data_IF_362604593191
#
_entry.id   IF_362604593191
#
_cell.length_a   1.000
_cell.length_b   1.000
_cell.length_c   1.000
_cell.angle_alpha   90.00
_cell.angle_beta   90.00
_cell.angle_gamma   90.00
#
_symmetry.space_group_name_H-M   'P 1'
#
loop_
_entity.id
_entity.type
_entity.pdbx_description
1 polymer ?
#
# COMPACT_ATOMS: atom_id res chain seq x y z
N UNK A 1 -17.22 49.46 -40.75
CA UNK A 1 -17.69 48.39 -39.91
C UNK A 1 -16.12 47.69 -39.74
N UNK A 2 -16.45 47.77 -37.87
CA UNK A 2 -15.07 47.78 -37.64
C UNK A 2 -14.82 45.68 -36.83
N UNK A 3 -14.30 45.29 -37.97
CA UNK A 3 -13.53 43.80 -38.25
C UNK A 3 -13.13 43.56 -37.29
N UNK A 4 -13.58 42.98 -36.05
CA UNK A 4 -12.78 42.97 -34.66
C UNK A 4 -11.30 42.12 -35.07
N UNK A 5 -10.30 43.09 -34.88
CA UNK A 5 -8.98 42.27 -34.42
C UNK A 5 -8.75 40.72 -34.41
N UNK A 6 -8.99 40.48 -33.78
CA UNK A 6 -9.60 38.79 -33.46
C UNK A 6 -9.53 38.02 -34.35
N UNK A 7 -11.16 38.66 -35.48
CA UNK A 7 -11.24 37.75 -36.41
C UNK A 7 -10.39 37.55 -37.73
N UNK A 8 -9.44 38.40 -37.98
CA UNK A 8 -8.10 38.85 -38.64
C UNK A 8 -7.20 38.08 -38.33
N UNK A 9 -6.77 38.19 -36.91
CA UNK A 9 -5.48 37.61 -36.64
C UNK A 9 -6.31 36.10 -36.47
N UNK A 10 -7.19 35.13 -36.56
CA UNK A 10 -7.39 34.31 -36.22
C UNK A 10 -7.55 33.56 -37.78
N UNK A 11 -7.82 34.31 -38.75
CA UNK A 11 -8.12 34.21 -40.85
C UNK A 11 -6.52 33.72 -40.79
N UNK A 12 -5.98 35.07 -40.49
CA UNK A 12 -4.27 34.52 -40.78
C UNK A 12 -3.64 33.69 -40.45
N UNK A 13 -3.74 32.99 -38.75
CA UNK A 13 -3.56 32.02 -38.37
C UNK A 13 -3.59 30.94 -39.43
N UNK A 14 -5.33 30.73 -39.44
CA UNK A 14 -5.98 29.19 -40.28
C UNK A 14 -5.14 29.22 -41.52
N UNK A 15 -5.04 30.89 -42.38
CA UNK A 15 -4.56 30.12 -43.63
C UNK A 15 -2.49 29.80 -43.24
N UNK A 16 -2.30 30.46 -42.35
CA UNK A 16 -0.91 30.07 -42.27
C UNK A 16 -0.61 28.41 -41.77
N UNK A 17 -1.67 28.15 -40.86
CA UNK A 17 -1.73 26.72 -40.81
C UNK A 17 -1.54 25.44 -41.90
N UNK A 18 -2.51 25.96 -43.43
CA UNK A 18 -2.88 25.74 -44.22
C UNK A 18 -2.03 25.64 -45.00
N UNK A 19 -0.98 26.73 -44.87
CA UNK A 19 0.27 26.79 -45.90
C UNK A 19 1.23 26.00 -45.67
N UNK A 20 1.64 26.20 -44.21
CA UNK A 20 2.92 25.36 -43.63
C UNK A 20 2.23 23.75 -42.85
N UNK A 21 1.03 23.30 -43.81
CA UNK A 21 0.75 22.10 -43.37
C UNK A 21 1.52 21.06 -42.65
N UNK A 22 2.40 20.83 -43.47
CA UNK A 22 3.54 19.79 -42.72
C UNK A 22 4.55 19.88 -41.59
N UNK A 23 5.16 21.48 -41.43
CA UNK A 23 5.69 22.18 -40.69
C UNK A 23 4.61 22.00 -39.22
N UNK A 24 3.19 22.66 -39.53
CA UNK A 24 2.47 22.27 -38.40
C UNK A 24 2.24 20.85 -37.95
N UNK A 25 1.77 20.14 -38.72
CA UNK A 25 1.85 18.81 -38.21
C UNK A 25 2.71 18.32 -37.44
N UNK A 26 4.10 18.31 -37.72
CA UNK A 26 5.68 17.46 -37.02
C UNK A 26 5.42 18.77 -35.82
N UNK A 27 5.12 20.62 -35.54
CA UNK A 27 5.37 20.97 -34.51
C UNK A 27 4.00 20.29 -33.54
N UNK A 28 2.59 20.44 -33.92
CA UNK A 28 2.06 19.55 -32.92
C UNK A 28 2.40 18.30 -32.57
N UNK A 29 2.64 17.04 -33.39
CA UNK A 29 3.36 16.11 -33.05
C UNK A 29 4.49 16.21 -32.31
N UNK A 30 5.17 17.06 -31.96
CA UNK A 30 6.41 16.98 -31.09
C UNK A 30 5.62 17.55 -30.02
N UNK A 31 4.95 18.72 -29.80
CA UNK A 31 4.41 19.14 -28.68
C UNK A 31 3.26 17.95 -28.14
N UNK A 32 2.64 17.10 -28.64
CA UNK A 32 1.66 15.89 -28.10
C UNK A 32 2.52 15.19 -27.37
N UNK A 33 3.56 14.92 -28.08
CA UNK A 33 4.53 13.83 -27.25
C UNK A 33 5.15 14.19 -26.19
N UNK A 34 5.61 15.06 -26.27
CA UNK A 34 6.29 16.17 -25.33
C UNK A 34 5.23 15.99 -23.89
N UNK A 35 4.04 16.59 -24.44
CA UNK A 35 2.81 16.52 -23.10
C UNK A 35 2.52 15.36 -22.61
N UNK A 36 2.30 14.32 -23.93
CA UNK A 36 2.27 13.10 -23.35
C UNK A 36 3.17 12.21 -22.33
N UNK A 37 4.49 12.53 -22.56
CA UNK A 37 5.29 11.96 -21.99
C UNK A 37 5.49 12.70 -20.44
N UNK A 38 5.08 13.90 -20.36
CA UNK A 38 5.06 14.33 -19.09
C UNK A 38 4.41 13.67 -18.18
N UNK A 39 2.85 13.74 -19.21
CA UNK A 39 1.87 13.30 -18.24
C UNK A 39 1.42 12.12 -17.85
N UNK A 40 2.47 11.47 -18.70
CA UNK A 40 2.66 9.80 -18.44
C UNK A 40 3.82 9.64 -17.13
N UNK A 41 4.61 10.26 -17.22
CA UNK A 41 5.54 10.51 -16.14
C UNK A 41 4.92 11.07 -14.34
N UNK A 42 3.98 12.11 -14.46
CA UNK A 42 3.61 12.70 -13.93
C UNK A 42 2.62 10.88 -13.33
N UNK A 43 1.54 10.70 -13.90
CA UNK A 43 0.97 9.46 -13.28
C UNK A 43 1.03 8.56 -13.10
N UNK A 44 2.82 7.96 -13.55
CA UNK A 44 3.46 6.95 -13.19
C UNK A 44 3.97 7.19 -11.82
N UNK A 45 4.75 8.30 -11.52
CA UNK A 45 4.71 9.21 -10.28
C UNK A 45 3.91 9.03 -9.06
N UNK A 46 2.70 9.10 -9.81
CA UNK A 46 1.48 9.40 -8.67
C UNK A 46 1.03 8.34 -8.08
N UNK A 47 1.13 7.02 -9.15
CA UNK A 47 0.46 5.72 -9.29
C UNK A 47 1.71 4.68 -8.45
N UNK A 48 2.70 5.32 -8.47
CA UNK A 48 4.04 4.46 -7.72
C UNK A 48 3.74 4.98 -6.44
N UNK A 49 3.71 6.44 -5.97
CA UNK A 49 3.66 6.78 -4.33
C UNK A 49 1.93 6.10 -4.25
N UNK A 50 1.06 5.92 -4.48
CA UNK A 50 -0.28 5.29 -3.70
C UNK A 50 0.28 3.82 -3.84
N UNK A 51 0.85 2.94 -4.73
CA UNK A 51 1.33 1.74 -4.59
C UNK A 51 2.34 1.19 -3.47
N UNK A 52 3.20 2.46 -3.17
CA UNK A 52 4.09 1.79 -1.92
C UNK A 52 3.39 2.37 -0.95
N UNK A 53 2.39 3.85 -0.39
CA UNK A 53 1.59 3.74 0.28
C UNK A 53 0.55 2.50 1.13
N UNK A 54 -0.11 2.05 0.03
CA UNK A 54 -0.83 1.13 0.02
C UNK A 54 -0.34 -0.29 0.64
N UNK A 55 1.24 -0.33 0.14
CA UNK A 55 2.33 -1.76 0.25
C UNK A 55 2.28 -1.50 1.62
N UNK A 56 2.87 -0.20 2.51
CA UNK A 56 3.38 -0.46 3.55
C UNK A 56 2.21 -0.37 4.84
N UNK A 57 0.48 -0.59 4.21
CA UNK A 57 -0.86 -0.79 4.67
C UNK A 57 -1.07 -0.06 6.08
N UNK A 58 -0.38 1.15 5.57
CA UNK A 58 -0.65 2.60 6.41
C UNK A 58 0.51 2.78 7.23
N UNK A 59 1.38 2.15 7.59
CA UNK A 59 2.43 2.33 8.63
C UNK A 59 3.33 3.40 8.06
N UNK A 60 4.04 4.17 8.88
CA UNK A 60 5.19 5.24 8.45
C UNK A 60 6.61 4.72 8.79
N UNK A 61 6.62 3.55 9.46
CA UNK A 61 7.91 2.84 9.75
C UNK A 61 8.04 1.14 10.17
N UNK A 62 8.84 0.50 9.79
CA UNK A 62 9.06 -0.95 10.90
C UNK A 62 10.54 -1.26 11.23
N UNK A 63 10.14 -1.50 12.54
CA UNK A 63 11.21 -1.63 13.40
C UNK A 63 11.77 -2.93 13.60
N UNK A 64 12.74 -3.33 13.10
CA UNK A 64 13.01 -4.70 13.86
C UNK A 64 14.76 -4.80 14.19
N UNK A 65 14.84 -6.25 14.74
CA UNK A 65 16.31 -6.18 14.47
C UNK A 65 17.20 -5.99 13.53
N UNK A 66 18.42 -5.76 14.19
CA UNK A 66 19.58 -4.95 13.74
C UNK A 66 20.30 -6.27 12.17
N UNK A 67 19.78 -6.03 11.16
CA UNK A 67 20.28 -6.49 9.99
C UNK A 67 20.33 -6.10 8.90
N UNK A 68 19.93 -6.83 8.28
CA UNK A 68 19.77 -6.11 6.46
C UNK A 68 17.94 -5.49 6.44
N UNK A 69 18.27 -4.12 5.70
CA UNK A 69 17.07 -2.99 5.73
C UNK A 69 16.25 -4.08 4.51
N UNK A 70 16.92 -4.68 3.87
CA UNK A 70 16.06 -5.09 2.59
C UNK A 70 15.20 -6.47 3.28
N UNK A 71 15.76 -7.37 4.36
CA UNK A 71 15.27 -8.16 4.91
C UNK A 71 14.34 -8.04 5.99
N UNK A 72 14.69 -6.99 6.43
CA UNK A 72 13.17 -6.22 7.17
C UNK A 72 12.11 -5.70 6.57
N UNK A 73 12.00 -5.07 5.50
CA UNK A 73 10.87 -4.63 4.82
C UNK A 73 10.55 -5.64 4.25
N UNK A 74 11.35 -7.36 3.49
CA UNK A 74 10.33 -7.93 2.94
C UNK A 74 9.84 -8.79 3.97
N UNK A 75 10.38 -9.26 5.19
CA UNK A 75 9.72 -10.05 5.95
C UNK A 75 8.75 -9.46 6.58
N UNK A 76 8.49 -8.15 6.96
CA UNK A 76 7.97 -7.44 7.98
C UNK A 76 6.45 -6.75 7.07
N UNK A 77 6.64 -6.23 5.95
CA UNK A 77 5.67 -5.74 5.11
C UNK A 77 4.96 -6.80 4.05
N UNK A 78 6.22 -7.67 3.21
CA UNK A 78 5.74 -8.57 2.14
C UNK A 78 5.52 -9.67 2.83
N UNK A 79 6.21 -10.28 4.17
CA UNK A 79 6.52 -11.80 4.62
C UNK A 79 7.08 -12.57 3.83
N UNK A 80 8.19 -12.19 2.48
CA UNK A 80 8.82 -12.74 1.78
C UNK A 80 10.05 -13.67 2.55
N UNK A 81 10.19 -13.08 3.48
CA UNK A 81 11.69 -14.04 4.09
C UNK A 81 11.48 -13.80 5.49
N UNK A 82 12.37 -14.86 6.00
CA UNK A 82 12.42 -14.87 7.37
C UNK A 82 13.01 -13.52 8.45
N UNK A 83 12.44 -13.62 9.28
CA UNK A 83 12.62 -12.03 10.20
C UNK A 83 14.52 -11.90 10.31
N UNK A 84 14.58 -11.25 10.84
CA UNK A 84 16.35 -11.09 10.83
C UNK A 84 16.28 -11.04 12.38
N UNK A 85 15.56 -11.12 13.24
CA UNK A 85 15.47 -11.66 14.60
C UNK A 85 14.38 -10.73 15.24
N UNK A 86 14.29 -11.28 16.41
CA UNK A 86 13.11 -10.52 17.60
C UNK A 86 13.26 -9.55 18.35
N UNK A 87 12.85 -8.37 18.65
CA UNK A 87 12.71 -6.89 19.73
C UNK A 87 12.61 -7.77 20.63
N UNK A 88 13.34 -7.24 22.08
CA UNK A 88 12.49 -7.96 23.53
C UNK A 88 11.23 -6.63 23.42
N UNK A 89 10.39 -7.81 24.34
CA UNK A 89 9.20 -6.45 24.59
C UNK A 89 9.53 -5.34 25.36
N UNK A 90 10.31 -4.95 25.99
CA UNK A 90 10.31 -3.84 26.61
C UNK A 90 11.07 -2.37 25.49
N UNK A 91 11.43 -3.00 24.39
CA UNK A 91 11.79 -2.13 23.38
C UNK A 91 10.45 -1.93 22.52
N UNK A 92 9.26 -2.54 22.49
CA UNK A 92 8.11 -1.99 21.73
C UNK A 92 7.44 -1.18 22.90
N UNK A 93 7.28 -1.55 24.21
CA UNK A 93 7.10 -0.70 25.56
C UNK A 93 7.30 0.92 25.66
N UNK A 94 8.68 0.75 25.29
CA UNK A 94 9.46 2.02 25.08
C UNK A 94 9.64 2.81 23.64
N UNK A 95 9.17 2.28 22.64
CA UNK A 95 8.94 2.73 21.62
C UNK A 95 7.62 3.73 21.47
N UNK A 96 6.29 2.56 22.26
CA UNK A 96 4.75 3.13 22.33
C UNK A 96 5.07 4.46 23.31
N UNK A 97 6.10 4.66 24.42
CA UNK A 97 6.21 5.64 24.62
C UNK A 97 6.92 7.05 24.46
N UNK A 98 7.61 6.83 23.02
CA UNK A 98 8.32 7.54 22.51
C UNK A 98 7.59 9.15 21.93
N UNK A 99 7.96 10.22 22.43
CA UNK A 99 7.44 11.05 21.63
C UNK A 99 6.95 11.34 19.97
N UNK A 100 6.27 11.81 19.03
CA UNK A 100 6.05 11.25 18.11
C UNK A 100 5.43 9.87 17.54
N UNK A 101 5.83 9.04 18.22
CA UNK A 101 4.84 7.86 18.10
C UNK A 101 3.44 7.92 18.31
N UNK A 102 2.65 7.92 17.50
CA UNK A 102 0.92 8.30 17.95
C UNK A 102 0.87 6.46 18.09
N UNK A 103 0.52 5.56 17.31
CA UNK A 103 0.63 4.01 17.87
C UNK A 103 1.76 3.28 17.12
N UNK A 104 2.19 2.37 17.85
CA UNK A 104 3.00 1.02 17.53
C UNK A 104 2.18 -0.73 17.71
N UNK A 105 2.27 -1.02 17.30
CA UNK A 105 1.82 -2.84 16.86
C UNK A 105 3.14 -3.79 16.74
N UNK A 106 2.93 -4.50 17.98
CA UNK A 106 4.29 -5.83 17.47
C UNK A 106 3.40 -6.70 16.62
N UNK A 107 4.34 -7.29 16.06
CA UNK A 107 3.96 -8.07 15.09
C UNK A 107 5.16 -9.62 14.77
N UNK A 108 4.50 -10.53 15.13
CA UNK A 108 5.45 -11.70 15.10
C UNK A 108 5.00 -12.74 13.99
N UNK A 109 6.02 -13.13 13.10
CA UNK A 109 5.94 -13.48 12.48
C UNK A 109 7.00 -15.18 12.83
N UNK A 110 6.11 -16.67 12.52
CA UNK A 110 7.10 -17.92 12.30
C UNK A 110 6.62 -19.09 11.85
N UNK A 111 5.05 -18.89 12.22
CA UNK A 111 4.19 -20.33 11.96
C UNK A 111 3.74 -19.98 10.59
N UNK A 112 2.95 -21.23 10.29
CA UNK A 112 2.05 -21.11 8.79
C UNK A 112 0.87 -21.94 9.40
N UNK A 113 0.21 -22.19 8.43
CA UNK A 113 -1.47 -22.93 8.30
C UNK A 113 -1.47 -22.84 7.17
N UNK A 114 -1.40 -24.31 6.12
CA UNK A 114 -0.88 -24.49 4.86
C UNK A 114 -0.87 -23.26 3.98
N UNK A 115 0.38 -23.30 4.12
CA UNK A 115 0.94 -22.02 3.21
C UNK A 115 0.15 -20.96 3.57
N UNK A 116 -0.44 -20.77 4.89
CA UNK A 116 -0.72 -19.29 5.03
C UNK A 116 -0.06 -18.85 5.98
N UNK A 117 0.84 -17.88 6.19
CA UNK A 117 1.21 -17.41 7.16
C UNK A 117 0.61 -16.99 8.44
N UNK A 118 0.90 -17.83 9.63
CA UNK A 118 0.06 -16.56 11.00
C UNK A 118 1.22 -15.94 11.45
N UNK A 119 0.58 -14.37 11.64
CA UNK A 119 0.81 -13.12 12.10
C UNK A 119 0.30 -13.03 13.87
N UNK A 120 1.46 -12.90 14.75
CA UNK A 120 0.93 -12.47 15.93
C UNK A 120 0.93 -11.10 15.92
N UNK A 121 -0.40 -10.48 16.75
CA UNK A 121 -0.08 -9.60 17.28
C UNK A 121 -1.44 -8.73 17.87
N UNK A 122 -2.00 -7.41 18.56
CA UNK A 122 -3.16 -7.24 19.41
C UNK A 122 -3.79 -7.18 18.68
N UNK A 123 -5.08 -6.95 19.51
CA UNK A 123 -6.52 -6.90 18.87
C UNK A 123 -6.48 -5.38 18.71
N UNK A 124 -5.81 -4.16 19.40
CA UNK A 124 -5.74 -2.90 18.74
C UNK A 124 -5.21 -2.68 17.37
N UNK A 125 -4.56 -3.64 16.71
CA UNK A 125 -4.13 -3.31 15.31
C UNK A 125 -5.55 -3.23 14.47
N UNK A 126 -6.37 -4.03 14.53
CA UNK A 126 -7.92 -3.99 14.26
C UNK A 126 -8.60 -3.17 14.22
N UNK A 127 -8.76 -2.72 15.62
CA UNK A 127 -9.92 -1.00 16.27
C UNK A 127 -8.81 0.01 15.64
N UNK A 128 -7.76 0.44 15.82
CA UNK A 128 -7.20 1.78 16.24
C UNK A 128 -6.19 2.20 14.41
N UNK A 129 -5.69 1.17 14.01
CA UNK A 129 -5.38 1.01 13.35
C UNK A 129 -6.05 1.66 11.63
N UNK A 130 -5.87 2.65 10.81
CA UNK A 130 -6.28 3.00 9.26
C UNK A 130 -5.54 2.26 8.41
N UNK A 131 -5.47 1.22 7.75
CA UNK A 131 -4.90 0.66 6.18
C UNK A 131 -4.36 1.70 5.39
N UNK A 132 -5.33 2.57 5.21
CA UNK A 132 -5.77 3.87 4.40
C UNK A 132 -6.24 4.93 5.39
N UNK A 133 -6.09 6.02 4.90
CA UNK A 133 -7.01 7.34 5.84
C UNK A 133 -8.30 6.91 5.51
N UNK A 134 -8.84 6.92 6.80
CA UNK A 134 -10.70 7.07 7.02
C UNK A 134 -10.84 4.94 6.94
N UNK A 135 -10.00 4.66 6.60
CA UNK A 135 -10.47 2.90 6.06
C UNK A 135 -9.64 2.02 7.16
N UNK A 136 -10.26 1.27 7.86
CA UNK A 136 -10.37 0.38 8.94
C UNK A 136 -10.38 -1.06 8.65
N UNK A 137 -10.28 -2.25 9.65
CA UNK A 137 -10.42 -3.64 9.00
C UNK A 137 -11.85 -3.85 9.42
N UNK A 138 -13.00 -4.15 8.46
CA UNK A 138 -13.84 -4.51 8.22
C UNK A 138 -13.87 -6.40 8.64
N UNK A 139 -14.59 -6.47 10.00
CA UNK A 139 -14.87 -7.69 10.59
C UNK A 139 -16.13 -8.08 9.49
N UNK A 140 -16.39 -9.42 9.27
CA UNK A 140 -17.62 -10.35 8.40
C UNK A 140 -19.01 -10.70 9.19
N UNK A 141 -20.11 -10.36 8.96
CA UNK A 141 -20.85 -11.00 10.00
C UNK A 141 -20.69 -12.13 10.53
N UNK A 142 -21.18 -11.89 12.03
CA UNK A 142 -21.12 -13.01 12.93
C UNK A 142 -19.34 -13.47 13.28
N UNK A 143 -18.49 -12.76 12.85
CA UNK A 143 -17.23 -12.48 12.91
C UNK A 143 -16.72 -11.63 14.18
N UNK A 144 -15.80 -11.64 15.07
CA UNK A 144 -14.94 -10.94 16.00
C UNK A 144 -13.79 -10.26 15.79
N UNK A 145 -13.28 -9.78 16.59
CA UNK A 145 -11.77 -9.61 16.76
C UNK A 145 -11.48 -10.52 18.18
N UNK A 146 -10.68 -11.49 18.01
CA UNK A 146 -9.88 -12.09 18.65
C UNK A 146 -9.44 -11.72 20.26
N UNK A 147 -9.79 -12.10 21.37
CA UNK A 147 -9.75 -11.89 22.55
C UNK A 147 -7.94 -11.83 22.87
N UNK A 148 -6.71 -11.09 23.38
CA UNK A 148 -5.66 -11.25 23.63
C UNK A 148 -5.38 -12.35 24.67
N UNK A 149 -6.05 -13.13 25.55
CA UNK A 149 -5.97 -14.52 25.95
C UNK A 149 -6.69 -15.21 25.18
N UNK A 150 -7.32 -15.00 24.67
CA UNK A 150 -7.86 -16.80 23.87
C UNK A 150 -7.10 -17.14 23.26
N UNK A 151 -7.04 -18.50 23.16
CA UNK A 151 -6.66 -19.05 21.82
C UNK A 151 -7.50 -18.91 20.68
N UNK A 152 -7.43 -17.94 20.28
CA UNK A 152 -8.41 -17.45 18.76
C UNK A 152 -7.69 -16.43 17.64
N UNK A 153 -7.91 -17.24 16.44
CA UNK A 153 -6.89 -16.42 15.53
C UNK A 153 -8.47 -15.26 14.50
N UNK A 154 -7.65 -14.44 14.18
CA UNK A 154 -8.88 -13.96 12.76
C UNK A 154 -8.35 -14.16 11.73
N UNK A 155 -9.66 -15.13 10.74
CA UNK A 155 -9.13 -15.04 9.18
C UNK A 155 -9.25 -14.15 8.37
N UNK A 156 -8.35 -13.50 7.49
CA UNK A 156 -8.30 -13.49 6.15
C UNK A 156 -9.59 -13.66 5.08
N UNK A 157 -10.57 -13.11 4.95
CA UNK A 157 -11.37 -13.64 4.00
C UNK A 157 -10.92 -14.34 3.12
N UNK A 158 -10.11 -14.08 2.58
CA UNK A 158 -9.05 -14.53 0.92
C UNK A 158 -9.13 -15.90 1.54
N UNK A 159 -7.98 -16.39 2.70
CA UNK A 159 -7.35 -17.59 3.60
C UNK A 159 -9.06 -18.72 4.03
N UNK A 160 -9.60 -17.70 4.44
CA UNK A 160 -10.95 -18.46 4.85
C UNK A 160 -11.77 -19.06 3.44
N UNK A 161 -11.61 -18.07 2.64
CA UNK A 161 -12.63 -18.39 1.33
C UNK A 161 -11.81 -19.70 0.65
N UNK A 162 -10.11 -19.93 1.05
CA UNK A 162 -9.55 -20.94 0.20
C UNK A 162 -9.38 -22.27 0.59
N UNK A 163 -9.04 -22.05 2.36
CA UNK A 163 -9.21 -23.28 3.27
C UNK A 163 -10.61 -23.44 3.47
N UNK A 164 -11.78 -23.17 3.06
CA UNK A 164 -12.96 -23.63 3.50
C UNK A 164 -13.17 -23.30 5.01
N UNK A 165 -12.55 -22.66 5.51
CA UNK A 165 -12.23 -22.29 7.22
C UNK A 165 -13.83 -21.46 7.27
N UNK A 166 -14.61 -22.27 8.72
CA UNK A 166 -15.75 -21.30 9.45
C UNK A 166 -15.48 -20.81 10.51
N UNK A 167 -16.40 -20.05 11.03
CA UNK A 167 -16.07 -19.52 12.56
C UNK A 167 -16.12 -20.84 13.89
N UNK A 168 -15.72 -21.22 14.26
CA UNK A 168 -15.64 -21.92 15.28
C UNK A 168 -14.25 -23.11 14.68
N UNK A 169 -14.28 -23.13 13.79
CA UNK A 169 -12.71 -24.34 13.16
C UNK A 169 -11.68 -24.34 13.95
N UNK A 170 -11.78 -25.44 14.16
CA UNK A 170 -9.87 -25.53 15.49
C UNK A 170 -8.53 -25.75 14.16
N UNK A 171 -7.47 -25.41 14.06
CA UNK A 171 -6.85 -25.81 13.52
C UNK A 171 -5.11 -26.10 14.34
N UNK A 172 -4.01 -26.37 14.00
CA UNK A 172 -2.93 -26.55 14.48
C UNK A 172 -2.06 -25.80 13.61
N UNK A 173 -1.43 -25.06 13.69
CA UNK A 173 -0.34 -23.98 13.09
C UNK A 173 1.37 -25.54 13.23
N UNK A 174 1.54 -24.80 11.99
CA UNK A 174 2.86 -25.91 11.91
C UNK A 174 4.10 -24.92 12.06
N UNK A 175 5.42 -24.76 12.99
CA UNK A 175 6.23 -24.15 12.57
C UNK A 175 7.44 -24.25 11.73
N UNK A 176 7.74 -22.88 11.06
CA UNK A 176 8.41 -22.98 9.18
C UNK A 176 7.53 -22.59 8.74
N UNK A 177 8.56 -22.62 7.32
CA UNK A 177 7.84 -21.79 6.09
C UNK A 177 7.59 -23.16 5.06
N UNK A 178 7.03 -24.73 5.27
CA UNK A 178 6.52 -25.47 4.65
C UNK A 178 5.68 -25.39 4.49
#
# INVERSE_FOLDING_TARGET
MKISKFKVAAFLAFKGFRQYAFSSLVASFTIAMAGGLFLSTWKIKEETKKAFSNATGGFDAVLGARGSKLQLILNGLFHLEESPGNLPWKQYEDIKKTSGVREAFPIAVGDNYLGYRLVGTLPELFTKHEWRPGAKYQINPGGRIFSEMAKEALVGSYAAQKLKLEIGNRFHPYHGLT
#
